data_IF_535512802791
#
_entry.id   IF_535512802791
#
_cell.length_a   1.000
_cell.length_b   1.000
_cell.length_c   1.000
_cell.angle_alpha   90.00
_cell.angle_beta   90.00
_cell.angle_gamma   90.00
#
_symmetry.space_group_name_H-M   'P 1'
#
loop_
_entity.id
_entity.type
_entity.pdbx_description
1 polymer ?
#
# COMPACT_ATOMS: atom_id res chain seq x y z
N UNK A 1 -8.15 2.01 24.88
CA UNK A 1 -7.02 2.74 24.72
C UNK A 1 -7.30 3.76 23.49
N UNK A 2 -7.08 5.14 23.87
CA UNK A 2 -7.09 6.32 23.29
C UNK A 2 -6.28 5.72 22.35
N UNK A 3 -5.58 6.16 21.02
CA UNK A 3 -4.22 6.11 20.17
C UNK A 3 -4.05 7.35 19.96
N UNK A 4 -2.94 7.70 20.36
CA UNK A 4 -2.92 9.30 19.43
C UNK A 4 -1.99 9.26 18.57
N UNK A 5 -2.85 10.45 17.42
CA UNK A 5 -2.28 10.27 16.53
C UNK A 5 -1.29 11.00 15.84
N UNK A 6 0.10 11.14 15.53
CA UNK A 6 1.04 11.25 15.61
C UNK A 6 1.68 12.50 13.77
N UNK A 7 0.95 11.88 13.07
CA UNK A 7 0.43 12.21 11.86
C UNK A 7 -0.15 11.67 10.88
N UNK A 8 -0.90 12.31 9.76
CA UNK A 8 -1.94 12.04 8.48
C UNK A 8 -1.00 12.46 7.31
N UNK A 9 -1.06 11.65 6.52
CA UNK A 9 -0.27 11.87 5.01
C UNK A 9 -0.88 11.15 4.18
N UNK A 10 -0.83 12.02 2.86
CA UNK A 10 -1.90 11.25 1.97
C UNK A 10 -1.20 11.30 0.32
N UNK A 11 -1.46 10.43 -0.71
CA UNK A 11 -1.38 10.23 -1.80
C UNK A 11 -2.55 10.14 -2.42
N UNK A 12 -3.05 10.88 -3.79
CA UNK A 12 -3.82 10.46 -4.85
C UNK A 12 -3.05 9.83 -5.53
N UNK A 13 -3.83 8.58 -6.33
CA UNK A 13 -3.11 7.84 -7.22
C UNK A 13 -3.98 7.51 -8.60
N UNK A 14 -4.00 9.14 -9.14
CA UNK A 14 -4.50 8.62 -10.49
C UNK A 14 -4.37 7.85 -11.50
N UNK A 15 -4.60 6.17 -11.65
CA UNK A 15 -4.39 5.51 -12.19
C UNK A 15 -4.60 6.14 -13.82
N UNK A 16 -4.39 5.16 -14.74
CA UNK A 16 -4.26 5.70 -16.21
C UNK A 16 -5.84 5.18 -16.96
N UNK A 17 -5.86 4.08 -15.98
CA UNK A 17 -6.88 3.46 -16.31
C UNK A 17 -7.80 3.65 -14.83
N UNK A 18 -9.64 3.87 -15.85
CA UNK A 18 -10.54 4.05 -14.84
C UNK A 18 -10.71 3.02 -13.58
N UNK A 19 -10.39 1.75 -14.16
CA UNK A 19 -11.00 0.75 -12.89
C UNK A 19 -10.14 0.93 -11.93
N UNK A 20 -8.38 1.03 -11.90
CA UNK A 20 -7.27 1.29 -11.00
C UNK A 20 -7.08 2.46 -9.62
N UNK A 21 -7.89 3.40 -10.35
CA UNK A 21 -7.98 4.99 -9.62
C UNK A 21 -7.82 4.51 -8.11
N UNK A 22 -7.29 5.20 -7.16
CA UNK A 22 -8.12 5.56 -5.86
C UNK A 22 -7.30 6.38 -5.07
N UNK A 23 -7.40 6.47 -3.57
CA UNK A 23 -6.64 6.95 -3.34
C UNK A 23 -5.98 6.11 -1.78
N UNK A 24 -4.36 6.09 -1.43
CA UNK A 24 -3.90 5.91 -0.35
C UNK A 24 -3.25 6.96 0.62
N UNK A 25 -3.95 6.62 1.80
CA UNK A 25 -3.73 7.35 2.94
C UNK A 25 -3.00 6.82 4.06
N UNK A 26 -2.12 7.34 4.98
CA UNK A 26 -2.11 6.87 5.96
C UNK A 26 -1.81 7.91 7.29
N UNK A 27 -2.25 7.25 8.15
CA UNK A 27 -2.33 8.12 9.29
C UNK A 27 -1.33 7.11 10.57
N UNK A 28 -0.27 7.57 10.99
CA UNK A 28 0.93 7.72 11.78
C UNK A 28 0.08 7.52 13.39
N UNK A 29 0.50 6.73 14.37
CA UNK A 29 0.11 6.59 15.57
C UNK A 29 1.14 5.67 16.35
N UNK A 30 1.29 6.44 17.93
CA UNK A 30 2.67 6.10 18.75
C UNK A 30 3.27 4.36 18.29
N UNK A 31 2.37 3.38 17.89
CA UNK A 31 3.21 2.57 17.88
C UNK A 31 2.47 1.59 16.62
N UNK A 32 1.67 2.43 15.62
CA UNK A 32 1.20 1.42 14.57
C UNK A 32 0.99 2.35 13.55
N UNK A 33 0.97 2.12 12.19
CA UNK A 33 0.28 2.98 10.86
C UNK A 33 -0.82 2.48 10.43
N UNK A 34 -1.91 2.95 10.20
CA UNK A 34 -2.77 2.63 9.31
C UNK A 34 -2.24 3.17 8.21
N UNK A 35 -3.19 1.98 7.22
CA UNK A 35 -3.25 2.30 5.80
C UNK A 35 -4.40 2.27 5.38
N UNK A 36 -5.18 3.46 4.72
CA UNK A 36 -6.11 3.36 3.80
C UNK A 36 -6.32 3.21 2.42
N UNK A 37 -6.59 2.09 1.76
CA UNK A 37 -6.58 2.26 -0.08
C UNK A 37 -8.23 2.32 -0.09
N UNK A 38 -8.18 3.56 -0.77
CA UNK A 38 -10.45 4.12 -1.53
C UNK A 38 -9.75 3.84 -2.84
N UNK A 39 -10.78 3.15 -3.25
CA UNK A 39 -10.77 2.51 -4.48
C UNK A 39 -11.80 4.14 -5.29
N UNK A 40 -11.88 4.95 -6.41
CA UNK A 40 -12.57 6.24 -7.08
C UNK A 40 -14.04 6.04 -7.56
N UNK A 41 -14.04 4.51 -7.36
CA UNK A 41 -15.69 4.34 -8.33
C UNK A 41 -16.89 3.96 -7.86
N UNK A 42 -18.36 3.98 -8.53
CA UNK A 42 -19.61 3.62 -7.86
C UNK A 42 -19.66 2.33 -6.84
N UNK A 43 -18.51 1.26 -7.72
CA UNK A 43 -18.66 -0.02 -6.68
C UNK A 43 -17.06 -0.24 -6.00
N UNK A 44 -16.49 0.83 -5.18
CA UNK A 44 -15.35 1.39 -4.77
C UNK A 44 -15.02 0.47 -3.38
N UNK A 45 -13.90 -0.80 -3.53
CA UNK A 45 -13.72 -0.93 -2.35
C UNK A 45 -13.04 -0.74 -1.69
N UNK A 46 -12.95 -0.10 -0.18
CA UNK A 46 -12.29 0.12 1.09
C UNK A 46 -11.64 -0.87 1.76
N UNK A 47 -10.06 -1.06 1.85
CA UNK A 47 -9.58 -1.54 2.75
C UNK A 47 -8.99 -0.37 3.90
N UNK A 48 -8.92 -1.01 5.23
CA UNK A 48 -8.20 -0.38 6.21
C UNK A 48 -7.62 -1.27 6.77
N UNK A 49 -6.16 -1.11 6.75
CA UNK A 49 -5.00 -1.79 7.97
C UNK A 49 -4.80 -1.42 8.59
N UNK A 50 -3.87 -2.07 9.59
CA UNK A 50 -3.40 -1.25 10.97
C UNK A 50 -1.69 -2.72 10.36
N UNK A 51 -1.35 -1.37 10.04
CA UNK A 51 0.49 -1.91 10.17
C UNK A 51 1.06 -1.59 11.50
N UNK A 52 1.96 -3.16 12.17
CA UNK A 52 3.16 -2.67 12.93
C UNK A 52 4.52 -2.05 12.49
N UNK A 53 4.80 -1.59 13.23
CA UNK A 53 6.23 -1.01 12.88
C UNK A 53 7.36 -2.18 11.62
N UNK A 54 7.49 -3.47 11.89
CA UNK A 54 7.75 -4.59 11.34
C UNK A 54 7.27 -4.44 10.14
N UNK A 55 5.81 -4.36 10.41
CA UNK A 55 5.21 -4.97 8.80
C UNK A 55 5.36 -3.72 7.86
N UNK A 56 5.44 -2.08 8.15
CA UNK A 56 5.74 -1.12 7.72
C UNK A 56 6.86 -1.35 7.15
N UNK A 57 7.73 -1.42 8.16
CA UNK A 57 9.10 -1.31 6.76
C UNK A 57 9.16 -2.39 5.93
N UNK A 58 9.12 -3.45 6.36
CA UNK A 58 9.22 -4.76 5.61
C UNK A 58 8.01 -4.29 4.01
N UNK A 59 6.83 -3.36 4.23
CA UNK A 59 6.23 -2.89 2.94
C UNK A 59 7.22 -2.15 2.41
N UNK A 60 7.92 -0.65 3.09
CA UNK A 60 8.88 -0.14 2.15
C UNK A 60 9.79 -0.86 1.45
N UNK A 61 10.30 -1.72 2.56
CA UNK A 61 11.63 -2.62 1.51
C UNK A 61 11.15 -3.04 0.26
N UNK A 62 9.82 -4.32 0.27
CA UNK A 62 8.88 -4.73 -0.59
C UNK A 62 9.05 -3.29 -2.01
N UNK A 63 8.09 -2.19 -2.08
CA UNK A 63 8.16 -1.24 -2.90
C UNK A 63 9.70 -0.61 -3.26
N UNK A 64 10.37 -0.16 -2.43
CA UNK A 64 11.82 -0.37 -2.97
C UNK A 64 12.56 -1.31 -3.84
N UNK A 65 11.77 -2.24 -3.48
CA UNK A 65 12.06 -3.31 -4.60
C UNK A 65 11.62 -3.34 -6.08
N UNK A 66 10.05 -3.28 -6.02
CA UNK A 66 9.31 -2.52 -6.90
C UNK A 66 9.64 -1.88 -7.65
N UNK A 67 9.87 -0.92 -7.29
CA UNK A 67 10.37 0.56 -7.39
C UNK A 67 11.39 0.01 -8.50
N UNK A 68 12.65 -0.44 -7.99
CA UNK A 68 13.51 -0.32 -8.87
C UNK A 68 13.37 -1.40 -9.73
N UNK A 69 12.74 -2.65 -9.77
CA UNK A 69 12.03 -3.63 -11.34
C UNK A 69 11.70 -2.91 -11.89
N UNK A 70 10.79 -1.54 -11.85
CA UNK A 70 9.85 -0.71 -13.07
C UNK A 70 11.00 -0.18 -13.46
N UNK A 71 11.97 0.66 -12.77
CA UNK A 71 12.99 1.65 -13.83
C UNK A 71 14.54 0.61 -14.28
N UNK A 72 14.55 -0.52 -13.92
CA UNK A 72 15.51 -1.48 -14.33
C UNK A 72 14.56 -1.69 -15.83
N UNK A 73 13.28 -1.37 -16.34
CA UNK A 73 12.44 -2.31 -17.35
C UNK A 73 12.48 -3.39 -17.30
N UNK A 74 12.62 -4.27 -15.87
CA UNK A 74 11.85 -5.52 -15.49
C UNK A 74 10.73 -6.00 -15.77
N UNK A 75 10.06 -6.05 -16.91
CA UNK A 75 8.57 -5.90 -16.93
C UNK A 75 8.10 -7.20 -17.51
N UNK A 76 7.36 -7.79 -16.74
CA UNK A 76 6.68 -9.24 -16.69
C UNK A 76 6.08 -9.02 -18.08
N UNK A 77 5.28 -10.23 -18.62
CA UNK A 77 4.52 -10.22 -19.54
C UNK A 77 3.30 -10.61 -18.83
N UNK A 78 3.51 -11.25 -17.34
CA UNK A 78 2.35 -11.64 -16.56
C UNK A 78 2.69 -11.25 -15.24
N UNK A 79 1.43 -10.88 -14.38
CA UNK A 79 1.48 -10.45 -12.94
C UNK A 79 2.52 -11.25 -12.07
N UNK A 80 3.71 -10.70 -11.47
CA UNK A 80 5.04 -11.17 -11.25
C UNK A 80 4.53 -10.84 -9.22
N UNK A 81 4.72 -11.75 -8.91
CA UNK A 81 4.70 -10.88 -7.50
C UNK A 81 6.41 -11.09 -7.29
N UNK A 82 6.44 -9.24 -6.43
CA UNK A 82 7.40 -8.73 -5.74
C UNK A 82 7.71 -8.92 -4.29
N UNK A 83 6.45 -9.37 -3.78
CA UNK A 83 6.60 -9.19 -2.22
C UNK A 83 5.09 -9.31 -1.30
N UNK A 84 5.10 -10.37 -0.46
CA UNK A 84 3.93 -9.89 0.12
C UNK A 84 3.84 -9.88 1.39
N UNK A 85 3.12 -9.91 2.67
CA UNK A 85 2.89 -8.90 3.61
C UNK A 85 1.84 -9.76 4.53
N UNK A 86 1.76 -11.16 5.29
CA UNK A 86 0.67 -11.35 6.03
C UNK A 86 0.52 -10.43 7.28
N UNK A 87 -0.35 -9.88 7.79
CA UNK A 87 -1.14 -8.84 8.60
C UNK A 87 -0.94 -9.85 9.54
N UNK A 88 -0.72 -9.61 10.62
CA UNK A 88 -1.03 -10.19 12.04
C UNK A 88 -1.95 -9.53 12.95
N UNK A 89 -2.74 -8.95 12.69
CA UNK A 89 -3.94 -8.06 13.38
C UNK A 89 -4.76 -9.15 14.12
N UNK A 90 -4.80 -8.43 15.34
CA UNK A 90 -5.95 -9.21 16.37
C UNK A 90 -7.34 -9.30 16.09
N UNK A 91 -7.80 -8.33 15.31
CA UNK A 91 -9.36 -7.97 14.80
C UNK A 91 -9.67 -8.93 13.21
N UNK A 92 -10.42 -10.13 13.08
CA UNK A 92 -10.80 -11.13 11.88
C UNK A 92 -11.13 -10.01 10.60
N UNK A 93 -11.67 -9.01 11.06
CA UNK A 93 -11.89 -8.05 9.88
C UNK A 93 -11.34 -6.94 9.31
N UNK A 94 -9.54 -6.82 10.13
CA UNK A 94 -8.63 -6.08 9.58
C UNK A 94 -7.65 -7.69 9.46
N UNK A 95 -7.48 -8.97 9.39
CA UNK A 95 -6.88 -9.52 9.27
C UNK A 95 -7.12 -9.29 7.64
N UNK A 96 -5.84 -10.10 7.07
CA UNK A 96 -5.33 -9.14 5.23
C UNK A 96 -4.16 -10.20 5.04
N UNK A 97 -4.03 -9.40 3.66
CA UNK A 97 -2.79 -9.70 2.99
C UNK A 97 -2.09 -8.70 1.89
N UNK A 98 -1.24 -7.88 2.14
CA UNK A 98 -0.41 -6.87 1.04
C UNK A 98 0.10 -7.89 0.40
N UNK A 99 -0.31 -7.28 -1.09
CA UNK A 99 0.85 -7.82 -2.10
C UNK A 99 0.56 -6.79 -3.32
N UNK A 100 2.25 -6.96 -3.47
CA UNK A 100 2.74 -5.90 -4.21
C UNK A 100 3.09 -7.04 -5.52
N UNK A 101 2.39 -6.78 -6.52
CA UNK A 101 2.82 -7.00 -8.06
C UNK A 101 3.59 -6.22 -8.65
N UNK A 102 4.25 -6.43 -9.75
CA UNK A 102 4.49 -5.98 -10.84
C UNK A 102 3.91 -6.23 -11.96
N UNK A 103 3.13 -5.75 -13.27
CA UNK A 103 2.83 -6.36 -14.45
C UNK A 103 3.15 -5.34 -15.14
N UNK A 104 3.61 -5.54 -16.99
CA UNK A 104 3.51 -4.34 -17.60
C UNK A 104 4.80 -3.45 -17.11
N UNK A 105 4.17 -2.10 -16.96
CA UNK A 105 4.86 -0.53 -16.56
C UNK A 105 4.05 -0.26 -15.22
N UNK A 106 3.70 -1.22 -14.69
CA UNK A 106 3.05 -0.88 -13.42
C UNK A 106 3.40 -1.73 -12.56
N UNK A 107 3.06 -1.23 -11.22
CA UNK A 107 3.06 -1.61 -9.63
C UNK A 107 1.73 -1.78 -9.37
N UNK A 108 1.20 -2.94 -8.96
CA UNK A 108 -0.13 -3.41 -8.36
C UNK A 108 -0.17 -3.57 -6.94
N UNK A 109 -0.52 -2.24 -6.03
CA UNK A 109 -0.81 -2.80 -4.93
C UNK A 109 -2.09 -3.01 -4.35
N UNK A 110 -2.19 -4.06 -4.05
CA UNK A 110 -3.23 -5.00 -3.75
C UNK A 110 -3.41 -5.45 -1.79
N UNK A 111 -4.35 -5.28 -1.87
CA UNK A 111 -4.94 -5.61 -0.09
C UNK A 111 -5.90 -6.65 -0.63
N UNK A 112 -5.61 -7.75 0.43
CA UNK A 112 -6.87 -8.55 0.31
C UNK A 112 -7.13 -8.82 1.56
N UNK A 113 -8.74 -8.61 2.32
CA UNK A 113 -9.16 -8.55 3.45
C UNK A 113 -9.68 -10.20 3.39
N UNK A 114 -9.87 -10.59 4.76
CA UNK A 114 -10.32 -11.96 5.42
C UNK A 114 -11.77 -11.92 4.67
N UNK A 115 -12.58 -10.81 5.22
CA UNK A 115 -13.74 -10.40 5.08
C UNK A 115 -14.30 -9.06 3.98
N UNK A 116 -14.36 -9.01 2.81
CA UNK A 116 -14.57 -8.05 1.99
C UNK A 116 -14.26 -8.23 0.44
N UNK A 117 -14.01 -7.47 -0.36
CA UNK A 117 -13.12 -7.96 -2.01
C UNK A 117 -11.77 -7.27 -1.78
N UNK A 118 -11.07 -7.32 -2.49
CA UNK A 118 -9.60 -7.15 -2.81
C UNK A 118 -9.20 -5.81 -3.19
N UNK A 119 -9.31 -4.59 -2.69
CA UNK A 119 -8.62 -3.45 -3.76
C UNK A 119 -7.50 -3.78 -4.09
N UNK A 120 -7.10 -2.97 -5.32
CA UNK A 120 -5.92 -2.74 -6.14
C UNK A 120 -5.71 -1.84 -6.67
N UNK A 121 -4.77 -0.95 -6.08
CA UNK A 121 -3.87 0.62 -6.76
C UNK A 121 -3.30 0.38 -7.85
N UNK A 122 -3.01 0.68 -9.48
CA UNK A 122 -1.97 0.63 -10.07
C UNK A 122 -1.23 1.99 -10.31
N UNK A 123 0.02 1.87 -9.80
CA UNK A 123 0.96 3.05 -10.10
C UNK A 123 2.00 2.57 -10.69
N UNK A 124 2.18 3.94 -11.44
CA UNK A 124 3.45 3.86 -12.30
C UNK A 124 4.72 4.37 -11.41
N UNK A 125 5.89 4.17 -12.26
CA UNK A 125 7.01 4.65 -11.28
C UNK A 125 7.13 5.87 -10.20
N UNK A 126 6.43 7.12 -11.37
CA UNK A 126 6.63 8.06 -10.41
C UNK A 126 5.95 8.26 -9.26
N UNK A 127 4.59 7.78 -9.52
CA UNK A 127 3.10 7.45 -8.28
C UNK A 127 4.26 6.13 -6.84
N UNK A 128 4.58 5.19 -7.31
CA UNK A 128 5.68 4.90 -6.50
C UNK A 128 6.65 5.20 -5.92
N UNK A 129 7.26 6.30 -6.89
CA UNK A 129 8.52 6.81 -5.85
C UNK A 129 7.79 8.14 -4.96
N UNK A 130 6.90 8.96 -5.23
CA UNK A 130 6.35 9.42 -4.33
C UNK A 130 5.55 9.01 -3.31
N UNK A 131 5.18 7.57 -3.11
CA UNK A 131 4.28 6.79 -2.27
C UNK A 131 5.61 6.40 -1.69
N UNK A 132 6.99 5.68 -1.97
CA UNK A 132 7.79 5.79 -1.55
C UNK A 132 8.60 6.41 -0.44
N UNK A 133 8.87 7.76 -0.76
CA UNK A 133 9.50 9.04 -0.13
C UNK A 133 7.90 9.17 0.91
N UNK A 134 6.82 9.37 1.30
CA UNK A 134 6.11 9.34 1.98
C UNK A 134 6.24 8.60 3.15
N UNK A 135 6.76 7.24 2.29
CA UNK A 135 6.60 6.32 3.76
C UNK A 135 8.01 6.55 4.77
N UNK A 136 8.98 6.64 3.94
CA UNK A 136 10.26 6.80 4.55
C UNK A 136 10.27 7.97 5.62
N UNK A 137 9.00 9.11 5.03
CA UNK A 137 8.99 10.41 5.93
C UNK A 137 8.72 10.17 7.22
N UNK A 138 7.50 9.31 7.21
CA UNK A 138 6.68 8.78 8.22
C UNK A 138 7.69 7.82 9.24
N UNK A 139 8.47 7.17 8.30
CA UNK A 139 8.96 6.02 9.48
C UNK A 139 10.11 6.98 10.15
N UNK A 140 10.02 8.08 9.65
CA UNK A 140 11.53 8.99 10.22
C UNK A 140 10.48 9.76 11.27
N UNK A 141 9.61 10.33 11.32
CA UNK A 141 8.81 11.01 12.47
C UNK A 141 7.93 10.09 13.76
N UNK A 142 7.89 9.12 13.67
CA UNK A 142 7.68 8.02 14.75
C UNK A 142 8.96 7.70 15.78
N UNK A 143 9.89 8.60 15.42
CA UNK A 143 11.16 8.24 16.50
C UNK A 143 11.45 9.69 17.82
#
# INVERSE_FOLDING_TARGET
MNKKQTGIEWINIDSELNEGSGKLSLSAYDNLVLLTLMQTHEYGMDAEIELNTLEFAKLIDILKRAHRMICNKEMPQKRNCVGLIRLNNSSPTKQGIIIINLFKNYIIFGVSLKTGGDPEIKMNQDQTLALLELFIKMSKGTG
#
